data_IF_555071579348
#
_entry.id   IF_555071579348
#
_cell.length_a   1.000
_cell.length_b   1.000
_cell.length_c   1.000
_cell.angle_alpha   90.00
_cell.angle_beta   90.00
_cell.angle_gamma   90.00
#
_symmetry.space_group_name_H-M   'P 1'
#
loop_
_entity.id
_entity.type
_entity.pdbx_description
1 polymer ?
#
# COMPACT_ATOMS: atom_id res chain seq x y z
N UNK A 1 13.47 -12.35 58.05
CA UNK A 1 14.47 -13.59 57.82
C UNK A 1 14.75 -14.42 56.76
N UNK A 2 15.44 -14.75 55.78
CA UNK A 2 15.50 -15.42 54.51
C UNK A 2 15.41 -16.81 54.49
N UNK A 3 15.11 -17.84 54.17
CA UNK A 3 15.53 -18.55 52.95
C UNK A 3 15.06 -18.84 51.94
N UNK A 4 15.14 -18.70 51.06
CA UNK A 4 16.53 -19.77 50.44
C UNK A 4 15.41 -21.21 49.98
N UNK A 5 15.68 -22.16 48.98
CA UNK A 5 16.13 -21.65 47.34
C UNK A 5 15.49 -23.24 46.27
N UNK A 6 15.26 -22.90 45.30
CA UNK A 6 15.17 -23.76 44.29
C UNK A 6 14.98 -25.27 44.02
N UNK A 7 14.67 -25.30 42.95
CA UNK A 7 15.26 -26.50 42.09
C UNK A 7 14.06 -27.72 41.26
N UNK A 8 13.84 -27.58 39.81
CA UNK A 8 13.60 -28.91 39.57
C UNK A 8 12.68 -29.96 39.38
N UNK A 9 11.62 -30.37 37.95
CA UNK A 9 12.46 -30.41 36.42
C UNK A 9 11.33 -31.07 35.85
N UNK A 10 11.57 -31.05 34.36
CA UNK A 10 10.69 -31.76 33.27
C UNK A 10 9.30 -31.66 33.36
N UNK A 11 8.80 -31.67 32.01
CA UNK A 11 8.85 -31.57 30.34
C UNK A 11 8.17 -31.81 29.59
N UNK A 12 7.77 -31.30 28.84
CA UNK A 12 7.29 -31.41 27.27
C UNK A 12 6.56 -30.03 27.05
N UNK A 13 7.45 -29.30 25.60
CA UNK A 13 7.29 -29.70 24.34
C UNK A 13 5.64 -29.59 23.80
N UNK A 14 5.36 -28.80 22.57
CA UNK A 14 5.93 -28.04 21.70
C UNK A 14 4.75 -26.70 21.26
N UNK A 15 5.35 -25.37 20.06
CA UNK A 15 5.90 -25.44 19.24
C UNK A 15 5.87 -24.31 19.17
N UNK A 16 6.95 -23.36 17.99
CA UNK A 16 7.11 -21.92 17.94
C UNK A 16 7.30 -21.86 16.18
N UNK A 17 7.12 -21.68 15.52
CA UNK A 17 7.61 -20.94 14.23
C UNK A 17 6.62 -19.52 13.46
N UNK A 18 6.51 -18.64 13.18
CA UNK A 18 6.61 -17.60 12.30
C UNK A 18 6.64 -18.10 10.83
N UNK A 19 5.54 -17.15 10.31
CA UNK A 19 5.87 -16.16 8.40
C UNK A 19 4.92 -15.60 8.31
N UNK A 20 5.50 -13.81 8.47
CA UNK A 20 5.37 -13.28 7.30
C UNK A 20 6.56 -12.93 6.05
N UNK A 21 5.58 -13.03 5.20
CA UNK A 21 6.54 -13.76 4.24
C UNK A 21 6.69 -11.95 3.18
N UNK A 22 7.88 -11.96 3.22
CA UNK A 22 8.40 -11.22 2.00
C UNK A 22 10.03 -11.88 1.80
N UNK A 23 9.85 -12.38 0.28
CA UNK A 23 10.98 -13.11 -0.15
C UNK A 23 11.69 -11.88 -0.62
N UNK A 24 12.73 -12.08 -1.15
CA UNK A 24 13.30 -13.18 -0.81
C UNK A 24 15.35 -12.31 -0.88
N UNK A 25 16.10 -13.45 -0.76
CA UNK A 25 17.62 -12.76 -0.29
C UNK A 25 18.82 -13.13 -1.56
N UNK A 26 19.43 -11.93 -1.48
CA UNK A 26 21.01 -11.66 -2.13
C UNK A 26 21.60 -12.44 -3.42
N UNK A 27 22.22 -11.28 -4.07
CA UNK A 27 23.49 -12.10 -4.78
C UNK A 27 24.06 -10.39 -5.32
N UNK A 28 25.13 -10.35 -4.98
CA UNK A 28 25.84 -9.29 -5.36
C UNK A 28 27.36 -9.60 -5.46
N UNK A 29 28.49 -8.99 -6.58
CA UNK A 29 28.84 -7.15 -6.92
C UNK A 29 29.14 -7.19 -7.56
N UNK A 30 29.50 -5.90 -7.98
CA UNK A 30 30.17 -4.94 -9.08
C UNK A 30 29.67 -4.94 -10.63
N UNK A 31 29.93 -3.97 -11.38
CA UNK A 31 30.93 -2.69 -10.71
C UNK A 31 30.86 -1.86 -12.56
N UNK A 32 31.39 -0.23 -12.22
CA UNK A 32 31.71 0.79 -12.93
C UNK A 32 31.07 1.32 -13.89
N UNK A 33 31.10 2.42 -14.30
CA UNK A 33 31.36 3.12 -15.10
C UNK A 33 30.84 4.40 -16.01
N UNK A 34 30.67 5.69 -15.75
CA UNK A 34 31.30 6.74 -16.54
C UNK A 34 29.74 7.44 -17.30
N UNK A 35 29.54 8.43 -17.21
CA UNK A 35 29.57 9.66 -17.72
C UNK A 35 29.16 9.91 -18.81
N UNK A 36 28.03 10.62 -20.01
CA UNK A 36 27.75 10.76 -21.58
C UNK A 36 27.18 12.19 -21.11
N UNK A 37 27.44 13.50 -21.70
CA UNK A 37 26.37 14.47 -21.62
C UNK A 37 26.37 15.01 -22.86
N UNK A 38 25.13 15.44 -22.87
CA UNK A 38 25.13 17.28 -24.12
C UNK A 38 24.20 16.88 -25.37
N UNK A 39 23.54 17.80 -25.79
CA UNK A 39 23.50 18.14 -27.40
C UNK A 39 22.05 18.64 -27.75
N UNK A 40 21.30 19.44 -27.25
CA UNK A 40 20.81 20.21 -28.01
C UNK A 40 21.48 20.97 -28.86
N UNK A 41 21.18 21.66 -30.45
CA UNK A 41 20.36 22.78 -30.46
C UNK A 41 19.78 22.85 -32.05
N UNK A 42 18.62 23.58 -31.39
CA UNK A 42 18.08 24.78 -32.42
C UNK A 42 17.66 24.64 -34.17
N UNK A 43 16.70 24.35 -34.40
CA UNK A 43 16.16 25.57 -35.47
C UNK A 43 15.68 25.71 -36.82
N UNK A 44 14.40 26.27 -37.35
CA UNK A 44 14.41 26.80 -38.70
C UNK A 44 13.71 25.58 -39.66
N UNK A 45 12.73 25.93 -40.52
CA UNK A 45 12.09 27.22 -40.57
C UNK A 45 11.76 27.44 -42.00
N UNK A 46 10.68 27.36 -42.63
CA UNK A 46 9.85 27.63 -44.08
C UNK A 46 8.86 28.17 -43.83
N UNK A 47 8.49 29.27 -44.78
CA UNK A 47 6.74 29.18 -45.43
C UNK A 47 6.65 29.25 -46.53
N UNK A 48 5.61 28.60 -47.16
CA UNK A 48 5.45 28.29 -48.55
C UNK A 48 3.97 28.07 -48.93
N UNK A 49 3.63 29.70 -49.74
CA UNK A 49 2.26 30.15 -50.03
C UNK A 49 1.80 29.55 -51.71
N UNK A 50 0.68 29.64 -51.77
CA UNK A 50 -0.35 29.51 -52.84
C UNK A 50 -0.09 28.35 -53.86
N UNK A 51 -1.19 27.67 -54.65
CA UNK A 51 -2.45 28.70 -54.83
C UNK A 51 -3.46 27.73 -55.50
N UNK A 52 -4.63 27.74 -55.74
CA UNK A 52 -5.74 28.04 -56.74
C UNK A 52 -5.87 26.53 -57.53
N UNK A 53 -7.24 26.02 -57.79
CA UNK A 53 -8.17 26.32 -58.87
C UNK A 53 -8.29 24.72 -59.83
N UNK A 54 -9.23 24.86 -60.38
CA UNK A 54 -10.17 23.61 -61.13
C UNK A 54 -10.88 23.06 -61.32
N UNK A 55 -11.93 23.01 -61.56
CA UNK A 55 -13.07 22.83 -62.06
C UNK A 55 -13.12 21.65 -62.57
N UNK A 56 -13.99 20.34 -62.47
CA UNK A 56 -14.93 19.60 -63.91
C UNK A 56 -15.03 18.17 -63.73
N UNK A 57 -16.02 17.27 -64.03
CA UNK A 57 -16.04 16.68 -65.13
C UNK A 57 -16.81 15.35 -63.88
N UNK A 58 -18.22 15.23 -64.00
CA UNK A 58 -18.76 14.20 -62.84
C UNK A 58 -18.78 13.28 -64.38
N UNK A 59 -18.66 11.68 -63.93
CA UNK A 59 -19.07 10.83 -64.46
C UNK A 59 -19.40 9.58 -63.50
N UNK A 60 -20.31 9.05 -63.73
CA UNK A 60 -20.84 7.66 -62.72
C UNK A 60 -20.62 6.14 -63.19
N UNK A 61 -20.14 5.75 -62.19
CA UNK A 61 -19.83 3.78 -62.42
C UNK A 61 -19.43 3.45 -61.00
N UNK A 62 -20.49 2.67 -60.40
CA UNK A 62 -20.83 1.25 -59.74
C UNK A 62 -19.49 1.42 -59.35
N UNK A 63 -19.48 0.72 -57.92
CA UNK A 63 -18.19 0.16 -56.73
C UNK A 63 -17.16 0.47 -56.28
N UNK A 64 -18.05 1.09 -55.12
CA UNK A 64 -17.13 1.39 -53.61
C UNK A 64 -16.33 0.13 -53.28
N UNK A 65 -15.42 0.18 -53.33
CA UNK A 65 -14.35 -0.30 -52.31
C UNK A 65 -13.70 0.86 -51.39
N UNK A 66 -13.86 0.84 -50.45
CA UNK A 66 -13.42 2.38 -49.97
C UNK A 66 -14.10 2.56 -48.78
N UNK A 67 -13.51 1.33 -47.49
CA UNK A 67 -14.30 1.45 -46.37
C UNK A 67 -12.96 1.42 -45.13
N UNK A 68 -11.96 1.59 -45.13
CA UNK A 68 -11.24 1.68 -44.22
C UNK A 68 -11.39 3.15 -43.62
N UNK A 69 -12.63 2.88 -43.02
CA UNK A 69 -12.57 4.07 -41.76
C UNK A 69 -11.91 3.12 -40.30
N UNK A 70 -10.69 3.52 -40.67
CA UNK A 70 -10.00 3.38 -39.17
C UNK A 70 -10.36 3.06 -37.99
N UNK A 71 -10.71 1.96 -37.29
CA UNK A 71 -10.71 1.53 -36.32
C UNK A 71 -9.94 1.87 -35.62
N UNK A 72 -10.07 3.20 -34.60
CA UNK A 72 -9.24 3.41 -33.56
C UNK A 72 -9.28 2.26 -32.68
N UNK A 73 -8.24 1.89 -32.79
CA UNK A 73 -8.00 0.64 -31.58
C UNK A 73 -7.80 1.30 -30.39
N UNK A 74 -9.17 1.64 -29.96
CA UNK A 74 -9.29 2.07 -28.67
C UNK A 74 -8.20 0.90 -27.54
N UNK A 75 -6.85 1.71 -27.36
CA UNK A 75 -6.38 -0.10 -26.58
C UNK A 75 -7.03 0.23 -25.27
N UNK A 76 -7.18 -1.36 -25.46
CA UNK A 76 -7.34 -1.83 -24.00
C UNK A 76 -6.24 -1.52 -22.39
N UNK A 77 -6.50 -0.83 -21.38
CA UNK A 77 -5.64 -1.06 -20.48
C UNK A 77 -4.99 -1.93 -19.97
N UNK A 78 -3.43 -2.22 -20.01
CA UNK A 78 -2.73 -3.27 -19.78
C UNK A 78 -2.52 -3.57 -18.44
N UNK A 79 -2.45 -2.26 -17.69
CA UNK A 79 -1.60 -2.64 -16.50
C UNK A 79 -2.46 -1.42 -15.37
N UNK A 80 -2.88 -1.87 -14.28
CA UNK A 80 -3.35 -0.61 -13.23
C UNK A 80 -2.69 -0.56 -12.21
N UNK A 81 -2.61 0.85 -11.45
CA UNK A 81 -1.68 1.57 -10.47
C UNK A 81 -2.04 2.18 -9.68
N UNK A 82 -2.09 1.96 -8.17
CA UNK A 82 -2.11 2.44 -7.42
C UNK A 82 -1.34 2.88 -5.90
N UNK A 83 -1.58 4.13 -5.94
CA UNK A 83 -0.35 4.66 -4.58
C UNK A 83 -1.65 5.09 -3.15
N UNK A 84 -0.83 4.31 -2.58
CA UNK A 84 -1.84 4.38 -1.45
C UNK A 84 -1.43 5.67 -0.20
N UNK A 85 -1.45 6.66 0.52
CA UNK A 85 -0.76 7.62 1.35
C UNK A 85 -1.68 7.56 2.30
N UNK A 86 -1.29 6.86 3.64
CA UNK A 86 -2.29 7.20 4.30
C UNK A 86 -2.74 7.26 6.06
N UNK A 87 -2.55 8.17 7.00
CA UNK A 87 -2.81 8.00 8.38
C UNK A 87 -3.54 6.23 8.53
N UNK A 88 -2.79 5.47 8.95
CA UNK A 88 -4.23 4.07 9.30
C UNK A 88 -3.93 3.65 10.72
N UNK A 89 -5.28 3.57 11.71
CA UNK A 89 -5.81 2.52 12.82
C UNK A 89 -6.37 1.79 12.12
N UNK A 90 -6.53 0.54 13.69
CA UNK A 90 -7.01 -0.47 13.80
C UNK A 90 -8.44 -0.86 14.52
N UNK A 91 -9.23 -0.81 14.08
CA UNK A 91 -10.51 -0.60 14.62
C UNK A 91 -10.50 -1.78 15.70
N UNK A 92 -10.82 -1.62 17.11
CA UNK A 92 -10.91 -2.95 18.42
C UNK A 92 -9.48 -2.86 19.01
N UNK A 93 -8.37 -2.27 18.20
CA UNK A 93 -7.29 -2.67 19.04
C UNK A 93 -6.12 -0.59 18.66
N UNK A 94 -6.84 -0.49 19.82
CA UNK A 94 -6.25 0.98 20.44
C UNK A 94 -4.60 1.06 20.47
N UNK A 95 -3.97 -0.32 20.95
CA UNK A 95 -2.86 -0.93 21.54
C UNK A 95 -1.97 -1.04 20.34
N UNK A 96 -2.40 -0.97 18.92
CA UNK A 96 -1.49 -1.21 17.61
C UNK A 96 -1.46 0.36 17.35
N UNK A 97 -2.18 1.26 17.59
CA UNK A 97 -2.28 2.45 17.59
C UNK A 97 -2.23 3.04 16.13
N UNK A 98 -1.57 4.35 15.36
CA UNK A 98 -1.47 5.16 14.62
C UNK A 98 -0.62 5.11 13.46
N UNK A 99 -0.66 5.38 12.34
CA UNK A 99 0.96 5.71 11.91
C UNK A 99 0.66 6.10 10.09
N UNK A 100 1.28 6.10 9.47
CA UNK A 100 1.50 6.63 8.04
C UNK A 100 2.15 5.16 7.75
N UNK A 101 0.95 4.76 6.42
CA UNK A 101 1.21 3.89 5.93
C UNK A 101 1.16 3.85 4.12
N UNK A 102 2.27 3.85 3.51
CA UNK A 102 2.69 4.05 1.99
C UNK A 102 2.23 2.41 1.39
N UNK A 103 1.09 2.26 0.37
CA UNK A 103 0.85 1.23 -0.32
C UNK A 103 1.22 1.06 -1.69
N UNK A 104 2.00 0.68 -2.65
CA UNK A 104 2.75 1.32 -4.08
C UNK A 104 2.07 0.01 -4.52
N UNK A 105 0.95 -0.19 -5.62
CA UNK A 105 0.69 -1.69 -6.43
C UNK A 105 0.65 -1.15 -8.20
N UNK A 106 1.45 -1.64 -8.10
CA UNK A 106 1.61 -1.57 -10.33
C UNK A 106 1.21 -3.01 -10.70
N UNK A 107 0.26 -3.35 -11.52
CA UNK A 107 0.27 -4.86 -11.93
C UNK A 107 -0.24 -4.78 -13.30
N UNK A 108 -0.44 -5.88 -13.73
CA UNK A 108 -0.87 -6.01 -15.05
C UNK A 108 -2.96 -6.01 -14.69
N UNK A 109 -3.38 -5.34 -16.03
CA UNK A 109 -4.70 -6.00 -15.86
C UNK A 109 -5.42 -6.73 -15.78
N UNK A 110 -6.32 -6.89 -14.78
CA UNK A 110 -7.50 -8.43 -14.93
C UNK A 110 -8.23 -7.50 -14.32
N UNK A 111 -9.52 -8.27 -15.57
CA UNK A 111 -10.69 -7.85 -15.48
C UNK A 111 -11.49 -8.20 -14.48
N UNK A 112 -12.34 -7.22 -13.46
CA UNK A 112 -12.72 -8.00 -12.10
C UNK A 112 -14.14 -9.21 -12.57
N UNK A 113 -14.08 -9.96 -11.43
CA UNK A 113 -14.86 -10.96 -11.69
C UNK A 113 -16.58 -10.47 -11.36
N UNK A 114 -16.06 -9.15 -10.81
CA UNK A 114 -17.48 -8.12 -10.86
C UNK A 114 -17.37 -6.82 -11.14
N UNK A 115 -18.15 -6.31 -11.96
CA UNK A 115 -18.16 -4.99 -11.97
C UNK A 115 -19.70 -3.67 -11.81
N UNK A 116 -19.71 -3.59 -10.77
CA UNK A 116 -21.40 -2.23 -10.81
C UNK A 116 -21.60 -1.41 -11.96
N UNK A 117 -20.35 -1.12 -12.39
CA UNK A 117 -20.20 -0.29 -12.92
C UNK A 117 -19.26 -0.38 -14.56
N UNK A 118 -19.16 -1.08 -14.95
CA UNK A 118 -18.36 -1.25 -16.12
C UNK A 118 -17.32 -0.08 -16.97
N UNK A 119 -16.27 -0.20 -16.87
CA UNK A 119 -15.02 0.59 -16.83
C UNK A 119 -15.53 1.91 -16.25
N UNK A 120 -16.16 2.23 -15.13
CA UNK A 120 -15.95 3.29 -14.35
C UNK A 120 -15.06 3.19 -13.50
N UNK A 121 -14.34 4.42 -13.08
CA UNK A 121 -13.48 4.45 -11.77
C UNK A 121 -13.95 4.25 -10.39
N UNK A 122 -14.98 4.64 -10.64
CA UNK A 122 -16.19 4.84 -9.25
C UNK A 122 -17.16 3.14 -9.01
N UNK A 123 -17.69 2.90 -8.16
CA UNK A 123 -18.72 1.74 -7.88
C UNK A 123 -17.58 0.60 -7.24
N UNK A 124 -18.36 -0.26 -7.26
CA UNK A 124 -17.73 -1.60 -6.64
C UNK A 124 -17.32 -2.65 -7.59
N UNK A 125 -15.97 -2.76 -7.35
CA UNK A 125 -15.53 -4.05 -7.92
C UNK A 125 -14.97 -5.48 -7.11
N UNK A 126 -15.23 -6.50 -7.97
CA UNK A 126 -14.70 -7.24 -6.94
C UNK A 126 -14.07 -8.56 -7.91
N UNK A 127 -12.53 -9.35 -7.48
CA UNK A 127 -11.04 -9.96 -8.17
C UNK A 127 -11.70 -11.12 -7.09
N UNK A 128 -12.13 -12.51 -7.88
CA UNK A 128 -11.18 -13.82 -7.63
C UNK A 128 -10.32 -14.28 -8.06
N UNK A 129 -8.91 -14.83 -7.15
CA UNK A 129 -7.78 -15.27 -7.53
C UNK A 129 -7.75 -16.89 -7.02
N UNK A 130 -7.37 -17.83 -7.70
CA UNK A 130 -6.65 -18.64 -7.49
C UNK A 130 -5.54 -19.17 -6.95
N UNK A 131 -5.13 -19.71 -5.77
CA UNK A 131 -3.67 -19.68 -5.91
C UNK A 131 -2.51 -20.13 -6.48
N UNK A 132 -2.77 -21.01 -7.34
CA UNK A 132 -2.55 -22.26 -8.23
C UNK A 132 -2.42 -21.84 -9.38
N UNK A 133 -4.40 -21.74 -10.03
CA UNK A 133 -4.02 -21.29 -11.41
C UNK A 133 -4.41 -20.14 -11.89
N UNK A 134 -4.69 -19.32 -11.24
CA UNK A 134 -5.14 -17.91 -11.74
C UNK A 134 -4.66 -16.40 -10.46
N UNK A 135 -3.38 -16.58 -9.56
CA UNK A 135 -2.45 -15.97 -8.73
C UNK A 135 -3.07 -14.51 -9.12
N UNK A 136 -3.19 -13.56 -7.83
CA UNK A 136 -2.56 -12.25 -8.02
C UNK A 136 -1.80 -12.20 -9.26
N UNK A 137 -2.08 -10.99 -9.99
CA UNK A 137 -0.55 -10.46 -11.09
C UNK A 137 0.31 -9.99 -10.42
N UNK A 138 1.07 -10.52 -10.47
CA UNK A 138 2.52 -9.78 -9.60
C UNK A 138 3.07 -8.11 -9.91
N UNK A 139 3.45 -7.46 -8.82
CA UNK A 139 3.52 -6.33 -9.00
C UNK A 139 5.00 -5.94 -9.97
N UNK A 140 5.07 -4.67 -10.49
CA UNK A 140 5.64 -4.31 -11.46
C UNK A 140 6.60 -3.28 -11.25
N UNK A 141 7.93 -3.29 -11.29
CA UNK A 141 9.00 -2.17 -11.34
C UNK A 141 8.09 -0.58 -11.97
N UNK A 142 7.75 0.41 -11.83
CA UNK A 142 7.52 1.45 -12.16
C UNK A 142 8.67 2.61 -11.89
N UNK A 143 10.17 2.38 -11.12
CA UNK A 143 10.66 3.21 -10.90
C UNK A 143 10.57 3.59 -9.38
N UNK A 144 11.15 5.08 -9.43
CA UNK A 144 10.94 5.76 -8.04
C UNK A 144 9.86 6.54 -8.07
N UNK A 145 9.24 6.11 -6.88
CA UNK A 145 8.00 6.57 -6.35
C UNK A 145 8.59 8.03 -5.71
N UNK A 146 8.47 9.19 -5.46
CA UNK A 146 8.93 10.60 -4.44
C UNK A 146 7.64 11.06 -3.67
N UNK A 147 7.23 11.17 -2.64
CA UNK A 147 5.93 11.44 -1.93
C UNK A 147 6.42 13.06 -1.47
N UNK A 148 6.10 13.81 -1.03
CA UNK A 148 6.28 15.31 -1.16
C UNK A 148 5.08 15.71 -0.60
N UNK A 149 5.60 16.88 0.64
CA UNK A 149 3.95 17.82 1.29
C UNK A 149 3.85 17.06 2.69
N UNK A 150 4.60 16.02 3.13
CA UNK A 150 4.25 15.18 4.23
C UNK A 150 5.10 16.56 5.68
N UNK A 151 4.88 16.48 6.62
CA UNK A 151 5.31 17.24 7.64
C UNK A 151 6.70 16.51 7.92
N UNK A 152 6.90 15.28 7.81
CA UNK A 152 8.57 14.45 7.95
C UNK A 152 9.08 14.39 6.81
N UNK A 153 9.43 15.36 5.83
CA UNK A 153 9.91 15.48 4.58
C UNK A 153 9.60 14.61 3.76
N UNK A 154 9.82 14.88 2.22
CA UNK A 154 9.97 13.91 0.90
C UNK A 154 10.01 12.63 1.22
N UNK A 155 9.40 11.39 0.73
CA UNK A 155 10.06 10.11 0.96
C UNK A 155 10.05 9.43 -0.71
N UNK A 156 11.22 8.86 -0.55
CA UNK A 156 11.15 8.18 -1.86
C UNK A 156 11.13 6.49 -1.23
N UNK A 157 10.37 5.97 -2.32
CA UNK A 157 9.96 4.57 -2.18
C UNK A 157 10.69 3.89 -3.61
N UNK A 158 11.31 2.57 -3.81
CA UNK A 158 12.08 1.82 -4.54
C UNK A 158 11.43 0.67 -4.33
N UNK A 159 11.49 0.05 -5.76
CA UNK A 159 10.78 -1.67 -5.87
C UNK A 159 12.02 -2.56 -5.35
N UNK A 160 11.80 -3.37 -4.56
CA UNK A 160 13.04 -4.15 -4.11
C UNK A 160 12.31 -5.64 -3.90
N UNK A 161 12.48 -6.79 -4.27
CA UNK A 161 12.22 -7.97 -4.29
C UNK A 161 11.13 -8.08 -5.46
N UNK A 162 9.38 -7.95 -4.73
CA UNK A 162 8.60 -8.15 -5.07
C UNK A 162 7.49 -6.68 -4.91
N UNK A 163 8.27 -5.96 -3.86
CA UNK A 163 7.00 -4.98 -3.47
C UNK A 163 8.02 -3.78 -3.70
N UNK A 164 6.99 -2.40 -3.32
CA UNK A 164 8.11 -1.28 -3.26
C UNK A 164 8.15 -1.25 -1.89
N UNK A 165 9.56 -0.19 -1.06
CA UNK A 165 9.90 -0.16 -0.02
C UNK A 165 10.16 1.05 0.18
N UNK A 166 9.75 1.34 1.09
CA UNK A 166 9.85 3.34 1.58
C UNK A 166 11.09 3.54 2.80
N UNK A 167 12.13 3.31 2.28
CA UNK A 167 13.48 3.75 3.43
C UNK A 167 13.20 5.45 3.57
N UNK A 168 13.65 5.92 4.67
CA UNK A 168 13.99 7.09 4.92
C UNK A 168 15.38 7.35 5.01
N UNK A 169 16.00 7.03 5.61
CA UNK A 169 17.48 6.50 5.96
C UNK A 169 17.86 5.26 6.19
N UNK A 170 19.05 4.67 6.27
CA UNK A 170 19.46 3.28 6.61
C UNK A 170 21.15 3.27 6.39
N UNK A 171 21.56 2.65 7.03
CA UNK A 171 23.28 2.57 7.21
C UNK A 171 24.04 1.35 8.18
N UNK A 172 25.04 1.10 8.55
CA UNK A 172 25.58 0.24 8.92
C UNK A 172 26.51 0.49 10.54
N UNK A 173 26.72 0.34 11.58
CA UNK A 173 27.07 0.31 12.61
C UNK A 173 27.25 -0.59 13.94
N UNK A 174 27.89 -0.35 15.09
CA UNK A 174 27.65 -1.09 16.12
C UNK A 174 26.74 -0.75 16.81
N UNK A 175 25.32 -1.95 16.85
CA UNK A 175 24.88 -1.74 17.33
C UNK A 175 24.65 -2.38 18.87
N UNK A 176 23.96 -1.81 20.02
CA UNK A 176 23.70 -2.13 21.66
C UNK A 176 21.80 -2.26 21.52
N UNK A 177 21.27 -3.44 21.79
CA UNK A 177 20.31 -3.51 22.34
C UNK A 177 20.40 -3.41 23.77
N UNK A 178 19.34 -3.09 24.27
CA UNK A 178 18.81 -2.93 25.74
C UNK A 178 17.03 -2.87 26.04
N UNK A 179 17.32 -3.98 26.57
CA UNK A 179 15.80 -4.51 26.95
C UNK A 179 15.25 -3.73 27.60
N UNK A 180 13.77 -3.28 27.47
CA UNK A 180 13.32 -1.92 28.16
C UNK A 180 12.11 -2.55 29.03
N UNK A 181 11.49 -2.07 30.00
CA UNK A 181 10.45 -2.47 30.32
C UNK A 181 9.06 -2.90 29.55
N UNK A 182 8.07 -3.60 30.04
CA UNK A 182 7.44 -3.41 29.47
C UNK A 182 7.14 -3.72 28.19
N UNK A 183 8.38 -4.66 27.01
CA UNK A 183 8.25 -4.75 25.78
C UNK A 183 8.98 -3.95 25.14
N UNK A 184 9.37 -3.16 24.95
CA UNK A 184 10.01 -2.52 24.88
C UNK A 184 11.35 -2.11 24.65
N UNK A 185 12.03 -1.99 24.15
CA UNK A 185 13.67 -1.90 24.12
C UNK A 185 14.31 -0.51 23.01
N UNK A 186 15.68 -0.04 24.00
CA UNK A 186 16.72 0.33 23.26
C UNK A 186 17.51 -0.17 22.15
N UNK A 187 17.36 0.38 21.00
CA UNK A 187 17.98 0.29 19.93
C UNK A 187 19.15 1.48 19.57
N UNK A 188 20.76 1.25 20.60
CA UNK A 188 22.03 2.46 20.02
C UNK A 188 22.46 1.99 18.68
N UNK A 189 22.31 2.57 18.09
CA UNK A 189 23.16 2.08 16.78
C UNK A 189 23.80 3.04 16.34
N UNK A 190 25.17 3.37 16.57
CA UNK A 190 26.44 3.97 16.19
C UNK A 190 26.56 4.40 14.97
N UNK A 191 26.43 5.80 14.51
CA UNK A 191 26.49 6.56 13.15
C UNK A 191 24.94 6.75 12.63
N UNK A 192 23.87 6.23 13.54
CA UNK A 192 22.83 6.56 12.65
C UNK A 192 22.23 7.92 13.19
N UNK A 193 20.95 8.51 12.46
CA UNK A 193 20.26 9.54 12.09
C UNK A 193 19.09 9.62 12.77
N UNK A 194 18.37 8.99 13.57
CA UNK A 194 17.42 8.91 14.33
C UNK A 194 16.81 10.57 14.63
N UNK A 195 15.56 10.59 14.63
CA UNK A 195 14.75 11.77 14.96
C UNK A 195 13.39 12.04 15.50
N UNK A 196 13.06 12.88 16.16
CA UNK A 196 11.53 12.87 16.46
C UNK A 196 11.13 12.22 15.43
N UNK A 197 11.33 13.39 13.88
CA UNK A 197 9.94 12.41 12.67
C UNK A 197 10.37 11.21 12.48
N UNK A 198 11.05 10.02 13.11
CA UNK A 198 11.04 8.63 13.31
C UNK A 198 9.94 8.08 14.20
N UNK A 199 9.68 8.47 14.66
CA UNK A 199 8.42 8.06 15.51
C UNK A 199 6.85 7.69 14.76
N UNK A 200 6.50 6.75 14.89
CA UNK A 200 5.74 6.07 14.38
C UNK A 200 6.08 5.21 13.34
N UNK A 201 7.06 5.13 12.55
CA UNK A 201 8.14 4.55 11.44
C UNK A 201 8.39 3.24 12.56
N UNK A 202 9.01 2.33 11.47
CA UNK A 202 9.48 1.25 11.68
C UNK A 202 11.06 1.25 11.61
N UNK A 203 11.87 0.77 12.74
CA UNK A 203 13.43 0.35 12.37
C UNK A 203 13.36 -1.10 11.77
N UNK A 204 14.17 -1.09 10.79
CA UNK A 204 14.43 -2.66 10.18
C UNK A 204 16.12 -3.08 10.56
N UNK A 205 16.18 -3.57 11.45
CA UNK A 205 17.35 -4.03 11.97
C UNK A 205 17.84 -5.33 11.53
N UNK A 206 19.26 -5.88 11.08
CA UNK A 206 19.94 -7.06 10.79
C UNK A 206 21.16 -7.47 11.25
N UNK A 207 21.19 -8.90 11.65
CA UNK A 207 23.09 -8.74 12.01
C UNK A 207 22.93 -9.51 13.72
N UNK A 208 22.10 -9.26 14.47
CA UNK A 208 22.05 -9.75 15.48
C UNK A 208 22.67 -11.59 15.76
N UNK A 209 23.20 -11.90 16.99
CA UNK A 209 23.47 -13.07 17.21
C UNK A 209 22.09 -13.83 18.24
N UNK A 210 20.80 -12.94 18.64
CA UNK A 210 19.81 -13.47 18.78
C UNK A 210 18.67 -12.99 18.17
N UNK A 211 18.03 -13.66 17.59
CA UNK A 211 16.90 -13.97 16.21
C UNK A 211 15.81 -13.01 16.98
N UNK A 212 15.55 -12.76 18.12
CA UNK A 212 14.96 -11.66 18.90
C UNK A 212 14.44 -9.94 18.60
N UNK A 213 15.81 -10.06 18.07
CA UNK A 213 17.00 -8.33 18.06
C UNK A 213 17.05 -8.36 16.33
N UNK A 214 16.81 -9.40 15.67
CA UNK A 214 16.61 -8.93 13.94
C UNK A 214 15.26 -8.77 13.49
N UNK A 215 14.90 -8.33 12.81
CA UNK A 215 13.48 -7.58 12.09
C UNK A 215 13.17 -6.76 12.24
N UNK A 216 12.24 -6.34 12.18
CA UNK A 216 11.27 -4.82 12.22
C UNK A 216 10.21 -4.49 13.15
N UNK A 217 10.51 -3.35 13.85
CA UNK A 217 10.44 -3.40 15.16
C UNK A 217 9.72 -1.78 15.19
N UNK A 218 8.57 -1.27 15.62
CA UNK A 218 7.42 0.10 15.23
C UNK A 218 8.59 1.04 16.47
N UNK A 219 9.02 1.85 16.40
CA UNK A 219 9.28 2.92 16.82
C UNK A 219 8.80 3.92 17.80
N UNK A 220 8.68 4.00 18.97
CA UNK A 220 7.69 4.95 20.36
C UNK A 220 8.30 6.04 20.50
N UNK A 221 9.54 6.34 20.50
CA UNK A 221 10.61 7.41 20.52
C UNK A 221 11.60 7.00 20.12
N UNK A 222 12.39 8.16 20.20
CA UNK A 222 13.69 9.25 19.49
C UNK A 222 14.67 9.48 20.73
N UNK A 223 15.72 8.87 21.38
CA UNK A 223 16.54 9.48 22.62
C UNK A 223 17.27 10.55 22.36
N UNK A 224 17.88 10.20 21.13
CA UNK A 224 19.20 10.75 20.64
C UNK A 224 19.51 10.27 18.95
N UNK A 225 19.93 11.23 18.16
CA UNK A 225 20.25 10.49 16.56
C UNK A 225 21.01 9.21 16.31
N UNK A 226 21.44 8.84 17.85
CA UNK A 226 21.90 7.35 17.84
C UNK A 226 21.28 6.26 18.23
N UNK A 227 19.83 6.56 18.91
CA UNK A 227 19.16 5.52 19.56
C UNK A 227 17.72 6.25 19.90
N UNK A 228 16.74 4.74 18.99
CA UNK A 228 15.44 4.75 18.98
C UNK A 228 15.22 3.97 20.13
N UNK A 229 13.80 3.95 20.65
CA UNK A 229 12.95 3.30 21.95
C UNK A 229 12.04 2.45 20.56
N UNK A 230 12.01 1.01 20.41
CA UNK A 230 11.31 0.14 19.63
C UNK A 230 10.07 -0.46 20.88
N UNK A 231 8.50 -0.98 20.14
CA UNK A 231 8.29 -1.85 20.36
C UNK A 231 8.74 -3.85 19.80
N UNK A 232 9.98 -4.16 20.81
CA UNK A 232 10.12 -5.01 21.00
C UNK A 232 10.20 -6.25 22.51
N UNK A 233 9.47 -7.09 22.16
CA UNK A 233 8.88 -8.01 23.43
C UNK A 233 10.19 -8.84 23.98
N UNK A 234 10.17 -9.79 22.57
CA UNK A 234 11.42 -10.52 22.77
C UNK A 234 13.07 -9.83 22.51
N UNK A 235 13.07 -8.73 22.85
CA UNK A 235 14.31 -8.02 22.95
C UNK A 235 15.63 -8.40 24.67
N UNK A 236 16.82 -8.62 24.11
CA UNK A 236 17.59 -8.70 24.79
C UNK A 236 19.42 -8.35 24.59
N UNK A 237 19.56 -7.75 26.03
CA UNK A 237 20.43 -7.38 25.76
C UNK A 237 22.22 -8.09 25.35
N UNK A 238 22.53 -7.07 24.10
CA UNK A 238 23.66 -7.64 23.03
C UNK A 238 24.01 -6.33 22.67
N UNK A 239 25.24 -6.77 22.24
CA UNK A 239 26.06 -5.69 21.00
C UNK A 239 26.03 -6.37 19.70
N UNK A 240 26.20 -6.15 18.08
CA UNK A 240 26.16 -6.72 16.94
C UNK A 240 26.62 -5.39 16.31
N UNK A 241 27.21 -5.84 15.27
CA UNK A 241 27.55 -5.14 13.51
C UNK A 241 26.22 -5.29 13.06
N UNK A 242 25.19 -4.28 13.08
CA UNK A 242 24.00 -4.07 12.38
C UNK A 242 24.31 -3.19 11.03
N UNK A 243 23.31 -3.92 10.14
CA UNK A 243 22.66 -2.84 9.07
C UNK A 243 21.27 -2.90 9.50
N UNK A 244 21.17 -1.64 9.07
CA UNK A 244 19.40 -0.88 9.47
C UNK A 244 18.84 0.11 8.77
N UNK A 245 17.65 0.21 8.68
CA UNK A 245 16.57 0.98 7.45
C UNK A 245 15.77 1.30 8.30
N UNK A 246 15.54 2.52 8.66
CA UNK A 246 14.02 3.24 8.95
C UNK A 246 13.18 3.07 8.12
N UNK A 247 11.89 2.83 7.53
CA UNK A 247 11.33 2.41 6.80
C UNK A 247 9.73 3.46 7.38
N UNK A 248 9.26 4.24 5.71
CA UNK A 248 8.13 4.95 6.64
C UNK A 248 6.78 3.97 5.90
N UNK A 249 5.95 4.13 6.08
CA UNK A 249 4.45 3.31 5.63
C UNK A 249 5.02 2.57 6.06
N UNK A 250 5.37 2.12 7.50
CA UNK A 250 4.78 0.45 7.62
C UNK A 250 4.11 0.17 8.69
N UNK A 251 2.91 1.18 8.36
CA UNK A 251 1.27 1.14 9.62
C UNK A 251 1.47 1.36 11.22
N UNK A 252 0.20 1.08 11.47
CA UNK A 252 0.29 1.77 12.70
C UNK A 252 0.97 1.57 14.26
N UNK A 253 1.52 2.09 14.28
CA UNK A 253 2.82 1.76 15.90
C UNK A 253 2.11 2.26 16.95
N UNK A 254 1.83 1.61 18.11
CA UNK A 254 1.74 0.98 19.14
C UNK A 254 2.05 2.51 19.97
N UNK A 255 0.25 3.26 20.37
CA UNK A 255 0.97 4.38 21.24
C UNK A 255 1.36 5.93 20.72
N UNK A 256 1.49 5.68 19.47
CA UNK A 256 1.57 6.76 18.33
C UNK A 256 0.88 7.83 18.82
N UNK A 257 1.10 9.23 19.17
CA UNK A 257 -0.03 9.88 19.02
C UNK A 257 0.44 11.12 17.63
N UNK A 258 0.84 10.66 16.68
CA UNK A 258 1.46 11.62 16.06
C UNK A 258 0.57 11.14 14.64
N UNK A 259 -0.40 12.04 14.26
CA UNK A 259 -0.75 12.52 12.88
C UNK A 259 0.11 12.39 12.17
N UNK A 260 0.83 11.64 10.98
CA UNK A 260 1.75 12.14 9.82
C UNK A 260 1.15 12.96 8.95
N UNK A 261 -0.26 13.14 8.56
CA UNK A 261 -1.15 13.46 7.15
C UNK A 261 -2.19 14.81 7.86
N UNK A 262 -1.40 15.64 8.34
CA UNK A 262 -2.40 16.93 8.73
C UNK A 262 -3.90 16.85 8.27
N UNK A 263 -4.83 17.60 8.85
CA UNK A 263 -6.01 17.88 7.91
C UNK A 263 -5.69 18.78 6.81
N UNK A 264 -5.81 19.21 5.52
CA UNK A 264 -5.59 20.01 4.63
C UNK A 264 -4.21 19.90 3.86
N UNK A 265 -3.19 18.80 4.27
CA UNK A 265 -2.20 19.01 3.90
C UNK A 265 -2.08 18.52 2.52
N UNK A 266 -1.27 19.10 0.98
CA UNK A 266 -1.13 18.76 0.17
C UNK A 266 -0.34 17.77 -0.26
N UNK A 267 -0.19 16.42 -0.50
CA UNK A 267 0.65 15.47 -0.64
C UNK A 267 0.94 15.71 -2.84
N UNK A 268 2.46 15.33 -3.24
CA UNK A 268 2.47 15.58 -4.39
C UNK A 268 3.39 14.38 -4.42
N UNK A 269 2.85 13.12 -5.79
CA UNK A 269 3.78 11.87 -5.44
C UNK A 269 3.73 11.95 -7.08
N UNK A 270 5.32 12.37 -6.98
CA UNK A 270 6.54 12.10 -8.72
C UNK A 270 6.49 10.46 -8.70
N UNK A 271 7.05 10.48 -10.19
CA UNK A 271 6.92 9.16 -10.55
C UNK A 271 7.97 9.04 -11.65
N UNK A 272 9.55 8.61 -11.24
CA UNK A 272 10.73 9.05 -11.84
C UNK A 272 11.42 7.49 -12.56
N UNK A 273 11.03 7.90 -13.66
CA UNK A 273 10.78 6.62 -15.13
C UNK A 273 11.91 5.60 -14.68
N UNK A 274 11.91 4.19 -14.20
CA UNK A 274 12.93 2.84 -14.57
C UNK A 274 12.47 2.66 -15.63
N UNK A 275 13.93 2.34 -16.83
CA UNK A 275 13.90 1.47 -17.94
C UNK A 275 12.91 1.49 -18.46
N UNK A 276 12.20 0.62 -19.09
CA UNK A 276 10.67 0.33 -20.11
C UNK A 276 9.37 0.46 -19.03
N UNK A 277 8.71 1.85 -18.53
CA UNK A 277 7.51 1.68 -17.50
C UNK A 277 6.08 1.26 -18.44
N UNK A 278 5.18 0.66 -17.56
CA UNK A 278 3.81 0.70 -18.46
C UNK A 278 3.02 1.62 -18.34
N UNK A 279 3.29 2.96 -17.39
CA UNK A 279 2.72 4.23 -17.24
C UNK A 279 3.51 5.05 -17.08
N UNK A 280 3.64 6.41 -18.24
CA UNK A 280 4.13 7.71 -18.75
C UNK A 280 3.41 8.42 -18.19
N UNK A 281 2.74 8.52 -17.17
CA UNK A 281 2.13 9.60 -16.53
C UNK A 281 3.44 10.50 -15.67
N UNK A 282 3.33 11.60 -15.36
CA UNK A 282 4.52 12.94 -14.95
C UNK A 282 4.84 12.49 -13.76
N UNK A 283 3.21 13.47 -12.60
CA UNK A 283 3.26 13.35 -11.26
C UNK A 283 1.46 13.62 -10.93
N UNK A 284 1.09 12.97 -9.63
CA UNK A 284 -0.21 13.31 -9.48
C UNK A 284 -0.41 14.02 -8.43
N UNK A 285 -0.76 15.37 -8.55
CA UNK A 285 -1.48 16.02 -7.33
C UNK A 285 -0.95 17.70 -7.70
N UNK A 286 -1.14 18.56 -7.21
CA UNK A 286 -1.37 18.57 -5.30
C UNK A 286 -2.59 17.68 -5.00
N UNK A 287 -2.63 16.74 -4.12
CA UNK A 287 -3.87 15.93 -3.34
C UNK A 287 -4.10 16.53 -2.46
N UNK A 288 -5.34 17.27 -1.96
CA UNK A 288 -5.26 17.87 -0.62
C UNK A 288 -6.22 16.68 0.11
N UNK A 289 -5.13 16.11 1.19
CA UNK A 289 -5.80 14.82 2.04
C UNK A 289 -7.63 14.84 2.64
N UNK A 290 -7.43 13.74 2.43
CA UNK A 290 -9.10 13.24 3.47
C UNK A 290 -8.80 13.46 4.62
N UNK A 291 -9.60 14.13 5.70
CA UNK A 291 -9.76 14.49 6.94
C UNK A 291 -9.66 13.38 7.94
N UNK A 292 -9.50 13.60 8.89
CA UNK A 292 -9.84 12.12 10.09
C UNK A 292 -10.90 12.04 10.32
N UNK A 293 -11.68 11.17 10.76
CA UNK A 293 -13.10 10.90 10.61
C UNK A 293 -13.15 9.38 12.00
N UNK A 294 -14.24 9.38 12.11
CA UNK A 294 -14.81 8.61 12.91
C UNK A 294 -15.64 7.32 12.46
N UNK A 295 -16.12 6.18 12.47
CA UNK A 295 -17.15 5.29 12.21
C UNK A 295 -18.20 5.27 13.26
N UNK A 296 -19.00 5.26 12.51
CA UNK A 296 -20.20 4.79 13.15
C UNK A 296 -20.32 3.66 13.85
N UNK A 297 -20.84 3.33 14.72
CA UNK A 297 -20.93 1.84 15.87
C UNK A 297 -21.11 0.33 14.91
N UNK A 298 -21.98 1.01 14.04
CA UNK A 298 -22.45 -0.52 12.93
C UNK A 298 -20.95 -1.06 12.15
N UNK A 299 -21.11 -0.22 11.42
CA UNK A 299 -19.88 0.48 10.54
C UNK A 299 -18.58 -0.40 11.18
N UNK A 300 -18.58 0.37 12.80
CA UNK A 300 -17.20 -0.41 13.46
C UNK A 300 -17.12 -1.88 14.15
N UNK A 301 -18.64 -2.35 14.26
CA UNK A 301 -18.47 -3.92 14.68
C UNK A 301 -18.54 -4.25 13.40
N UNK A 302 -18.95 -3.78 12.05
CA UNK A 302 -18.65 -4.34 10.84
C UNK A 302 -17.31 -4.98 10.22
N UNK A 303 -16.85 -3.93 10.25
CA UNK A 303 -15.02 -4.03 9.85
C UNK A 303 -14.71 -4.95 10.52
N UNK A 304 -15.16 -5.56 11.83
CA UNK A 304 -14.29 -6.15 12.66
C UNK A 304 -15.06 -7.63 12.32
N UNK A 305 -16.23 -7.93 12.01
CA UNK A 305 -16.78 -8.98 11.64
C UNK A 305 -17.76 -9.28 10.42
N UNK A 306 -17.22 -8.94 9.64
CA UNK A 306 -17.40 -9.01 7.94
C UNK A 306 -18.07 -10.49 7.95
N UNK A 307 -19.60 -10.14 7.23
CA UNK A 307 -20.81 -11.37 7.17
C UNK A 307 -20.12 -12.00 5.99
N UNK A 308 -20.19 -13.92 5.79
CA UNK A 308 -20.05 -14.34 4.80
C UNK A 308 -21.22 -14.98 4.35
N UNK A 309 -21.90 -14.38 4.11
CA UNK A 309 -23.41 -14.80 3.95
C UNK A 309 -23.91 -14.47 2.45
N UNK A 310 -23.27 -13.30 2.15
CA UNK A 310 -23.81 -13.22 0.65
C UNK A 310 -24.04 -11.46 0.79
N UNK A 311 -24.88 -11.28 1.92
CA UNK A 311 -25.90 -10.14 1.94
C UNK A 311 -25.14 -8.51 1.87
N UNK A 312 -25.76 -7.62 1.45
CA UNK A 312 -25.11 -6.56 1.44
C UNK A 312 -24.42 -5.81 2.58
N UNK A 313 -23.17 -4.90 2.56
CA UNK A 313 -22.78 -4.39 3.73
C UNK A 313 -22.60 -2.96 3.77
N UNK A 314 -23.17 -2.48 4.80
CA UNK A 314 -23.36 -0.48 4.42
C UNK A 314 -22.08 -0.59 5.61
N UNK A 315 -20.99 0.39 5.18
CA UNK A 315 -19.76 1.13 5.98
C UNK A 315 -20.10 2.45 5.97
N UNK A 316 -19.82 3.10 7.24
CA UNK A 316 -19.94 4.76 7.28
C UNK A 316 -19.50 5.31 8.59
N UNK A 317 -19.42 6.96 8.17
CA UNK A 317 -19.03 7.55 9.27
C UNK A 317 -20.27 8.44 10.13
N UNK A 318 -19.70 9.27 10.65
CA UNK A 318 -20.51 10.19 11.25
C UNK A 318 -21.68 9.88 12.22
N UNK A 319 -21.34 8.72 13.55
CA UNK A 319 -21.99 8.24 14.80
C UNK A 319 -21.98 9.43 15.82
N UNK A 320 -21.98 8.85 17.19
CA UNK A 320 -22.44 10.13 18.26
C UNK A 320 -21.23 11.26 18.69
N UNK A 321 -20.20 10.65 17.83
CA UNK A 321 -18.98 11.35 18.03
C UNK A 321 -18.96 12.31 17.29
N UNK A 322 -18.11 12.11 16.40
CA UNK A 322 -17.69 13.71 14.88
C UNK A 322 -18.13 13.44 13.95
N UNK A 323 -17.61 14.26 12.93
CA UNK A 323 -18.60 14.01 11.09
C UNK A 323 -17.63 13.48 10.54
N UNK A 324 -17.55 12.90 9.42
CA UNK A 324 -17.35 11.96 8.61
C UNK A 324 -15.91 12.96 8.09
N UNK A 325 -15.39 14.23 8.51
CA UNK A 325 -14.31 14.48 8.09
C UNK A 325 -14.50 15.58 6.42
N UNK A 326 -13.65 16.05 5.67
CA UNK A 326 -13.82 16.54 4.30
C UNK A 326 -13.11 15.47 3.75
N UNK A 327 -13.59 15.37 3.05
CA UNK A 327 -12.93 13.58 1.53
C UNK A 327 -13.35 14.17 0.23
N UNK A 328 -12.50 13.72 -0.66
CA UNK A 328 -12.87 13.66 -2.46
C UNK A 328 -13.31 12.29 -2.37
N UNK A 329 -12.97 11.56 -1.92
CA UNK A 329 -13.83 9.97 -1.91
C UNK A 329 -13.61 9.35 -0.37
N UNK A 330 -14.73 8.40 -0.32
CA UNK A 330 -14.93 7.69 0.43
C UNK A 330 -14.79 6.05 -0.08
N UNK A 331 -13.93 4.88 0.40
CA UNK A 331 -13.30 4.11 -0.08
C UNK A 331 -13.59 2.86 0.62
N UNK A 332 -13.92 1.69 0.11
CA UNK A 332 -14.02 0.55 1.33
C UNK A 332 -13.11 -0.35 0.34
N UNK A 333 -12.43 -1.17 1.15
CA UNK A 333 -11.58 -2.12 0.18
C UNK A 333 -11.56 -3.26 1.28
N UNK A 334 -11.81 -4.54 0.56
CA UNK A 334 -11.58 -6.04 1.42
C UNK A 334 -10.91 -6.83 0.97
N UNK A 335 -9.88 -7.54 2.19
CA UNK A 335 -8.89 -8.52 1.05
C UNK A 335 -9.36 -9.71 1.87
N UNK A 336 -9.47 -11.07 1.54
CA UNK A 336 -9.42 -12.20 2.03
C UNK A 336 -8.19 -13.11 1.69
N UNK A 337 -8.11 -14.32 2.79
CA UNK A 337 -7.05 -15.24 2.74
C UNK A 337 -7.60 -16.35 3.31
N UNK A 338 -7.39 -17.33 3.07
CA UNK A 338 -7.59 -18.96 3.04
C UNK A 338 -6.39 -19.43 3.93
N UNK A 339 -4.97 -19.18 4.17
CA UNK A 339 -4.13 -18.96 4.27
C UNK A 339 -3.75 -19.59 5.79
N UNK A 340 -2.81 -20.03 6.60
CA UNK A 340 -2.63 -20.77 8.01
C UNK A 340 -3.09 -18.86 8.60
N UNK A 341 -3.35 -19.07 9.70
CA UNK A 341 -3.35 -17.98 10.32
C UNK A 341 -2.41 -18.49 12.06
N UNK A 342 -2.43 -19.89 12.18
CA UNK A 342 -2.11 -20.33 13.39
C UNK A 342 -0.28 -19.79 14.23
N UNK A 343 -0.38 -18.92 14.95
CA UNK A 343 0.41 -18.53 15.52
C UNK A 343 1.06 -17.08 14.67
N UNK A 344 0.21 -16.60 13.22
CA UNK A 344 0.01 -15.18 12.96
C UNK A 344 -0.35 -14.37 13.75
N UNK A 345 0.30 -13.07 13.76
CA UNK A 345 -0.34 -11.86 14.35
C UNK A 345 -1.54 -11.93 13.65
N UNK A 346 -2.63 -11.47 14.78
CA UNK A 346 -4.19 -11.01 14.02
C UNK A 346 -4.54 -9.96 13.63
N UNK A 347 -3.05 -9.00 12.80
CA UNK A 347 -3.31 -7.98 11.43
C UNK A 347 -2.59 -8.55 10.45
N UNK A 348 -1.72 -9.87 10.89
CA UNK A 348 -1.29 -10.41 9.32
C UNK A 348 -2.51 -10.80 8.44
N UNK A 349 -2.33 -10.50 6.97
CA UNK A 349 -2.91 -11.21 6.11
C UNK A 349 -1.66 -12.31 5.53
N UNK A 350 -1.79 -13.69 5.97
CA UNK A 350 -0.76 -14.99 5.46
C UNK A 350 -1.36 -14.97 3.78
N UNK A 351 0.13 -15.61 3.21
CA UNK A 351 -0.77 -16.09 1.46
C UNK A 351 -1.84 -17.02 1.39
N UNK A 352 -2.63 -16.48 0.76
CA UNK A 352 -3.67 -17.67 0.41
C UNK A 352 -2.98 -19.10 -0.21
N UNK A 353 -3.75 -20.36 0.29
CA UNK A 353 -3.72 -21.63 0.20
C UNK A 353 -4.42 -21.25 -1.01
N UNK A 354 -5.46 -21.67 -1.61
CA UNK A 354 -6.39 -21.76 -2.63
C UNK A 354 -7.20 -20.44 -3.33
N UNK A 355 -7.43 -19.70 -2.09
CA UNK A 355 -8.44 -18.58 -2.86
C UNK A 355 -8.03 -17.34 -1.87
N UNK A 356 -7.92 -16.45 -2.76
CA UNK A 356 -8.01 -15.11 -2.34
C UNK A 356 -9.21 -14.34 -3.13
N UNK A 357 -10.13 -13.00 -2.41
CA UNK A 357 -10.66 -12.37 -3.08
C UNK A 357 -10.16 -11.01 -2.73
N UNK A 358 -10.52 -9.89 -3.68
CA UNK A 358 -10.55 -8.34 -3.37
C UNK A 358 -11.29 -7.77 -3.82
N UNK A 359 -12.00 -6.86 -2.96
CA UNK A 359 -13.65 -6.11 -3.33
C UNK A 359 -13.05 -4.52 -2.70
N UNK A 360 -13.31 -3.81 -3.96
CA UNK A 360 -12.90 -2.12 -3.68
C UNK A 360 -14.00 -1.74 -4.46
N UNK A 361 -14.47 -0.55 -3.45
CA UNK A 361 -15.44 0.01 -3.66
C UNK A 361 -15.45 1.50 -3.88
N UNK A 362 -15.70 2.51 -4.42
CA UNK A 362 -15.42 3.69 -4.53
C UNK A 362 -16.46 4.94 -4.79
N UNK A 363 -17.32 5.88 -3.66
CA UNK A 363 -17.88 6.50 -3.97
C UNK A 363 -17.26 8.21 -3.76
N UNK A 364 -17.05 9.04 -4.96
CA UNK A 364 -16.68 10.73 -4.92
C UNK A 364 -17.99 11.33 -4.09
N UNK A 365 -17.40 12.50 -3.29
CA UNK A 365 -18.25 12.67 -2.54
C UNK A 365 -18.91 12.00 -1.69
N UNK A 366 -19.97 12.52 -1.75
CA UNK A 366 -21.24 11.77 -0.42
C UNK A 366 -21.17 12.34 0.54
N UNK A 367 -22.48 11.63 1.69
CA UNK A 367 -22.08 11.90 3.08
C UNK A 367 -20.74 10.99 3.77
N UNK A 368 -19.99 10.13 3.08
CA UNK A 368 -19.33 8.81 3.63
C UNK A 368 -19.94 7.80 4.63
N UNK A 369 -21.21 7.63 3.77
CA UNK A 369 -21.36 6.10 3.84
C UNK A 369 -20.99 5.28 2.93
N UNK A 370 -20.79 4.08 2.54
CA UNK A 370 -20.96 3.42 1.31
C UNK A 370 -21.49 2.11 1.39
N UNK A 371 -21.95 1.42 0.47
CA UNK A 371 -22.98 0.23 0.33
C UNK A 371 -21.65 -0.84 -0.84
N UNK A 372 -21.06 -2.14 -0.24
CA UNK A 372 -20.69 -3.03 -0.85
C UNK A 372 -22.31 -3.83 -0.94
N UNK A 373 -22.50 -4.16 -2.74
CA UNK A 373 -23.44 -4.28 -3.02
C UNK A 373 -23.50 -6.40 -2.54
N UNK A 374 -24.47 -7.22 -2.70
CA UNK A 374 -24.62 -8.27 -2.47
C UNK A 374 -23.87 -9.06 -3.34
N UNK A 375 -24.19 -8.90 -4.65
CA UNK A 375 -23.21 -9.70 -5.83
C UNK A 375 -21.78 -9.48 -5.83
N UNK A 376 -21.39 -8.63 -5.18
CA UNK A 376 -19.53 -8.26 -4.48
C UNK A 376 -19.50 -8.93 -3.10
N UNK A 377 -20.45 -9.16 -2.23
CA UNK A 377 -20.57 -9.93 -0.92
C UNK A 377 -20.34 -11.48 -1.48
N UNK A 378 -21.02 -11.49 -2.65
CA UNK A 378 -21.61 -13.15 -2.81
C UNK A 378 -19.94 -13.88 -3.51
N UNK A 379 -19.05 -12.89 -4.00
CA UNK A 379 -17.44 -13.46 -4.35
C UNK A 379 -17.07 -13.62 -2.90
N UNK A 380 -17.45 -13.36 -1.72
CA UNK A 380 -16.82 -13.95 -0.30
C UNK A 380 -17.38 -14.87 -0.09
N UNK A 381 -18.56 -15.06 -0.36
CA UNK A 381 -19.35 -16.24 0.47
C UNK A 381 -18.90 -17.37 -0.68
N UNK A 382 -18.93 -17.11 -1.82
CA UNK A 382 -18.77 -18.51 -2.71
C UNK A 382 -17.33 -18.95 -2.39
N UNK A 383 -16.25 -18.14 -1.95
CA UNK A 383 -15.11 -18.32 -2.03
C UNK A 383 -14.85 -19.00 -0.59
N UNK A 384 -15.67 -18.72 0.45
CA UNK A 384 -15.62 -19.54 1.58
C UNK A 384 -16.16 -20.95 1.52
N UNK A 385 -17.25 -20.99 1.06
CA UNK A 385 -17.82 -21.89 0.57
C UNK A 385 -16.83 -23.07 -0.06
N UNK A 386 -15.75 -22.85 -1.10
CA UNK A 386 -14.79 -23.33 -2.02
C UNK A 386 -13.61 -23.48 -0.84
N UNK A 387 -13.14 -22.53 -0.44
CA UNK A 387 -12.09 -22.80 0.35
C UNK A 387 -12.54 -21.73 1.64
N UNK A 388 -12.22 -22.78 2.95
CA UNK A 388 -13.10 -21.35 4.52
C UNK A 388 -11.47 -20.60 4.39
N UNK A 389 -11.77 -19.28 4.00
CA UNK A 389 -11.67 -17.96 4.39
C UNK A 389 -11.17 -17.92 5.53
N UNK A 390 -9.69 -17.87 6.22
CA UNK A 390 -8.87 -17.91 7.85
C UNK A 390 -9.06 -16.28 8.44
N UNK A 391 -8.55 -15.26 7.13
CA UNK A 391 -8.68 -14.24 7.71
C UNK A 391 -9.30 -12.95 6.31
N UNK A 392 -10.28 -12.06 6.78
CA UNK A 392 -10.70 -10.78 6.15
C UNK A 392 -9.66 -9.43 6.63
N UNK A 393 -9.49 -8.71 5.70
CA UNK A 393 -8.76 -7.01 6.56
C UNK A 393 -9.67 -6.69 5.78
N UNK A 394 -10.56 -5.64 6.18
CA UNK A 394 -11.51 -4.46 5.81
C UNK A 394 -11.10 -3.03 5.97
N UNK A 395 -10.60 -2.09 4.73
CA UNK A 395 -10.45 -0.94 5.09
C UNK A 395 -11.51 0.06 4.77
N UNK A 396 -11.93 0.53 5.65
CA UNK A 396 -12.67 1.99 5.14
C UNK A 396 -11.90 3.34 5.64
N UNK A 397 -11.99 4.10 4.41
CA UNK A 397 -10.66 5.27 4.01
C UNK A 397 -11.43 6.12 3.56
N UNK A 398 -11.29 7.67 3.65
CA UNK A 398 -11.38 9.24 3.60
C UNK A 398 -10.44 9.53 2.63
N UNK A 399 -10.34 10.01 1.42
CA UNK A 399 -9.07 10.07 0.69
C UNK A 399 -9.46 11.45 -0.60
N UNK A 400 -8.39 12.04 -0.36
CA UNK A 400 -8.40 13.02 -1.32
C UNK A 400 -7.83 11.70 -2.42
N UNK A 401 -8.03 12.13 -4.41
CA UNK A 401 -8.15 10.89 -5.26
C UNK A 401 -7.61 12.11 -6.41
N UNK A 402 -6.26 11.72 -6.64
CA UNK A 402 -5.69 12.28 -7.94
C UNK A 402 -5.57 11.04 -9.00
N UNK A 403 -5.52 11.17 -10.50
CA UNK A 403 -5.42 9.94 -11.56
C UNK A 403 -4.93 10.86 -12.30
N UNK A 404 -3.76 9.87 -13.08
CA UNK A 404 -3.64 9.64 -14.50
C UNK A 404 -3.22 8.71 -15.35
N UNK A 405 -3.47 8.92 -16.60
CA UNK A 405 -3.85 7.76 -17.15
C UNK A 405 -2.85 8.36 -18.65
N UNK A 406 -2.02 7.24 -19.45
CA UNK A 406 -1.74 7.55 -20.11
C UNK A 406 -2.24 8.04 -21.76
N UNK A 407 -1.16 9.02 -22.27
CA UNK A 407 -1.88 9.41 -23.24
C UNK A 407 -1.81 8.96 -24.90
N UNK A 408 -2.36 8.67 -25.95
CA UNK A 408 -2.39 8.15 -26.92
C UNK A 408 -0.79 8.48 -27.06
N UNK A 409 -0.45 7.89 -28.05
CA UNK A 409 -0.47 6.22 -28.82
C UNK A 409 -0.53 5.13 -27.80
N UNK A 410 -0.09 5.39 -26.20
CA UNK A 410 -0.05 4.24 -25.39
C UNK A 410 -1.06 3.46 -24.72
N UNK A 411 -1.28 2.25 -24.58
CA UNK A 411 -2.60 1.89 -23.79
C UNK A 411 -2.68 3.10 -22.50
N UNK A 412 -3.99 3.00 -22.48
CA UNK A 412 -4.59 4.15 -21.31
C UNK A 412 -4.35 3.38 -19.86
N UNK A 413 -3.40 3.42 -19.56
CA UNK A 413 -2.80 2.32 -18.03
C UNK A 413 -2.90 3.98 -17.39
N UNK A 414 -4.19 3.66 -16.14
CA UNK A 414 -4.05 4.66 -15.14
C UNK A 414 -3.82 4.43 -13.42
N UNK A 415 -2.82 5.41 -13.39
CA UNK A 415 -2.52 5.44 -11.56
C UNK A 415 -3.23 6.26 -11.13
N UNK A 416 -4.01 6.06 -9.79
CA UNK A 416 -4.52 6.32 -8.83
C UNK A 416 -3.80 6.78 -7.47
N UNK A 417 -3.36 7.70 -6.76
CA UNK A 417 -3.32 8.79 -5.62
C UNK A 417 -4.30 8.35 -5.01
N UNK A 418 -4.32 7.99 -3.61
CA UNK A 418 -4.77 8.31 -2.70
C UNK A 418 -4.38 8.55 -1.16
N UNK A 419 -4.78 9.83 -0.92
CA UNK A 419 -4.44 10.35 0.19
C UNK A 419 -5.15 10.89 1.62
N UNK A 420 -4.91 10.40 2.90
CA UNK A 420 -5.65 10.81 3.65
C UNK A 420 -5.72 9.73 4.47
N UNK A 421 -6.81 9.16 5.21
CA UNK A 421 -7.10 8.54 6.53
C UNK A 421 -7.86 7.05 6.58
N UNK A 422 -7.67 6.28 7.45
CA UNK A 422 -8.27 4.96 6.89
C UNK A 422 -8.15 4.17 8.56
N UNK A 423 -9.17 3.39 8.57
CA UNK A 423 -9.70 2.21 9.60
C UNK A 423 -9.76 0.65 9.39
N UNK A 424 -8.42 0.12 9.31
CA UNK A 424 -8.06 -1.20 9.29
C UNK A 424 -9.13 -1.66 10.33
N UNK A 425 -9.94 -3.06 9.86
CA UNK A 425 -10.80 -4.57 10.93
C UNK A 425 -10.37 -5.48 10.24
N UNK A 426 -10.22 -6.55 11.23
CA UNK A 426 -9.50 -7.87 10.51
C UNK A 426 -10.63 -9.03 11.67
N UNK A 427 -11.27 -9.31 10.58
CA UNK A 427 -12.08 -10.69 10.41
C UNK A 427 -11.56 -12.13 10.99
N UNK A 428 -11.35 -13.05 11.83
CA UNK A 428 -11.24 -14.45 11.67
C UNK A 428 -12.64 -15.10 11.57
N UNK A 429 -13.10 -15.56 10.60
CA UNK A 429 -14.47 -16.64 10.83
C UNK A 429 -14.83 -17.66 11.63
#
# INVERSE_FOLDING_TARGET
MRPSRNLNSRSAALLITTALTVAGCCENPGDDGLEGSGGAPASAGSAGNGTSGGDGGASISSGAAGGDGGAGSDLAPTHGGLISIQDISIAGAPQAGHGLTVQVLFTAAKPPSYEESPGQPTGCKGWVYDAQDNPPPPLTDQGVITISGLAGGPIECRFQGSSYVCPVHSGAGQATVTAGETGTAAYAVGGAMFSAADVGRTLRVDGAAKRGNDGAFPIVAVESSEVAVVVNPDATDEAFAATYVVLAGAGPVPGNPSDPIASGDEIVVAIEPGGSMAFKVPDLGPVVAGEAFELDDASLALLGAVPLDGAPMTLGCGGQGEGCGAAQGTIVRITSTDGDVQGASPFAMPPPADKQVEIQCIVLGGDGSITVPAEAMELLHEAHQASSISRIRTAFMREGVASATNTAPDPPNTVHALVGHGILGFTSP
#
